data_IF_715162627146
#
_entry.id   IF_715162627146
#
_cell.length_a   1.000
_cell.length_b   1.000
_cell.length_c   1.000
_cell.angle_alpha   90.00
_cell.angle_beta   90.00
_cell.angle_gamma   90.00
#
_symmetry.space_group_name_H-M   'P 1'
#
loop_
_entity.id
_entity.type
_entity.pdbx_description
1 polymer ?
#
# COMPACT_ATOMS: atom_id res chain seq x y z
N UNK A 1 -2.73 14.47 -6.80
CA UNK A 1 -3.06 13.19 -5.84
C UNK A 1 -2.38 13.23 -4.73
N UNK A 2 -3.39 13.23 -3.47
CA UNK A 2 -3.16 13.47 -2.08
C UNK A 2 -3.40 12.30 -1.43
N UNK A 3 -2.50 11.35 -0.68
CA UNK A 3 -3.18 10.16 -0.10
C UNK A 3 -2.05 10.09 1.07
N UNK A 4 -3.29 10.65 2.20
CA UNK A 4 -2.51 10.23 3.74
C UNK A 4 -2.96 9.11 4.96
N UNK A 5 -1.79 8.54 5.78
CA UNK A 5 -2.06 7.32 6.11
C UNK A 5 -2.93 6.12 6.00
N UNK A 6 -2.57 5.95 4.62
CA UNK A 6 -3.38 4.93 3.98
C UNK A 6 -3.00 3.65 4.33
N UNK A 7 -3.75 2.60 4.48
CA UNK A 7 -3.58 1.65 5.36
C UNK A 7 -4.29 0.29 4.73
N UNK A 8 -3.59 -0.69 4.48
CA UNK A 8 -4.59 -2.23 3.87
C UNK A 8 -4.47 -2.97 4.51
N UNK A 9 -5.55 -4.02 4.95
CA UNK A 9 -5.50 -5.01 5.52
C UNK A 9 -6.43 -5.86 4.45
N UNK A 10 -5.58 -7.27 4.31
CA UNK A 10 -6.26 -8.44 3.95
C UNK A 10 -6.10 -9.90 4.67
N UNK A 11 -7.68 -10.61 4.27
CA UNK A 11 -7.56 -12.09 5.04
C UNK A 11 -6.92 -12.67 4.52
N UNK A 12 -5.88 -13.64 4.90
CA UNK A 12 -5.26 -14.41 4.21
C UNK A 12 -5.22 -15.76 4.74
N UNK A 13 -4.84 -17.18 4.07
CA UNK A 13 -4.43 -18.42 4.75
C UNK A 13 -5.76 -19.17 5.29
N UNK A 14 -5.53 -20.19 5.99
CA UNK A 14 -6.43 -21.36 5.91
C UNK A 14 -7.44 -20.64 7.03
N UNK A 15 -6.56 -19.95 8.52
CA UNK A 15 -6.76 -19.38 9.32
C UNK A 15 -7.73 -17.88 9.34
N UNK A 16 -7.54 -17.80 8.48
CA UNK A 16 -8.18 -16.10 7.97
C UNK A 16 -7.30 -15.21 8.91
N UNK A 17 -6.04 -15.57 8.60
CA UNK A 17 -5.20 -14.15 9.42
C UNK A 17 -5.15 -12.90 8.61
N UNK A 18 -5.50 -11.67 9.62
CA UNK A 18 -5.14 -10.22 8.99
C UNK A 18 -3.81 -9.77 9.00
N UNK A 19 -3.97 -9.79 7.65
CA UNK A 19 -2.58 -9.05 7.44
C UNK A 19 -2.68 -7.89 6.93
N UNK A 20 -1.45 -6.57 7.62
CA UNK A 20 -1.70 -5.71 6.62
C UNK A 20 -0.49 -5.17 5.82
N UNK A 21 -1.52 -5.12 4.52
CA UNK A 21 -0.13 -5.07 3.63
C UNK A 21 0.68 -3.38 3.31
N UNK A 22 -0.35 -2.57 3.39
CA UNK A 22 0.38 -1.26 3.54
C UNK A 22 -0.02 -0.67 5.05
N UNK A 23 1.03 -0.27 5.44
CA UNK A 23 0.78 0.72 6.86
C UNK A 23 1.30 2.18 7.05
N UNK A 24 0.61 3.04 7.24
CA UNK A 24 0.15 4.03 6.90
C UNK A 24 1.39 5.27 5.86
N UNK A 25 0.61 4.45 4.66
CA UNK A 25 1.23 5.23 3.61
C UNK A 25 0.82 6.47 3.20
N UNK A 26 1.58 7.80 3.63
CA UNK A 26 1.16 9.32 2.61
C UNK A 26 1.84 9.50 1.59
N UNK A 27 1.52 9.59 0.52
CA UNK A 27 2.14 10.36 -0.88
C UNK A 27 1.41 11.54 -1.06
N UNK A 28 1.84 11.83 -1.78
CA UNK A 28 1.94 13.48 -2.36
C UNK A 28 2.18 12.73 -3.96
N UNK A 29 1.59 13.42 -4.90
CA UNK A 29 2.03 13.73 -6.65
C UNK A 29 1.52 14.24 -7.28
N UNK A 30 1.76 15.63 -7.68
CA UNK A 30 1.66 16.61 -8.11
C UNK A 30 1.19 16.68 -9.60
N UNK A 31 0.48 17.90 -10.01
CA UNK A 31 0.33 17.20 -11.78
C UNK A 31 1.54 16.96 -12.61
N UNK A 32 1.89 16.46 -13.74
CA UNK A 32 2.67 15.91 -14.90
C UNK A 32 3.74 15.24 -13.78
N UNK A 33 3.73 15.05 -12.70
CA UNK A 33 4.62 13.94 -12.00
C UNK A 33 4.31 12.62 -12.35
N UNK A 34 5.28 11.39 -11.98
CA UNK A 34 4.89 10.48 -12.19
C UNK A 34 5.38 9.32 -11.64
N UNK A 35 4.97 8.79 -10.90
CA UNK A 35 5.20 7.80 -9.61
C UNK A 35 5.10 6.49 -9.66
N UNK A 36 5.70 5.56 -9.38
CA UNK A 36 6.18 4.05 -9.33
C UNK A 36 6.47 3.68 -8.02
N UNK A 37 5.68 2.57 -7.81
CA UNK A 37 6.37 1.71 -6.58
C UNK A 37 7.42 0.32 -6.90
N UNK A 38 8.39 0.55 -6.57
CA UNK A 38 9.70 -0.76 -6.61
C UNK A 38 9.52 -1.79 -5.33
N UNK A 39 9.79 -3.05 -5.53
CA UNK A 39 9.93 -3.77 -4.09
C UNK A 39 9.62 -5.26 -4.59
N UNK A 40 9.78 -6.51 -3.57
CA UNK A 40 9.83 -7.71 -4.17
C UNK A 40 8.40 -8.27 -4.25
N UNK A 41 7.64 -9.17 -4.70
CA UNK A 41 6.24 -9.54 -4.68
C UNK A 41 6.07 -9.96 -3.10
N UNK A 42 4.42 -9.10 -2.81
CA UNK A 42 3.88 -9.22 -1.75
C UNK A 42 4.39 -7.47 -0.64
N UNK A 43 4.86 -6.85 -1.28
CA UNK A 43 5.44 -5.74 -0.65
C UNK A 43 4.51 -4.69 -0.30
N UNK A 44 3.44 -4.97 -0.83
CA UNK A 44 2.22 -3.61 -0.95
C UNK A 44 2.75 -2.60 -1.90
N UNK A 45 2.92 -3.12 -3.08
CA UNK A 45 2.80 -2.51 -4.28
C UNK A 45 1.44 -2.68 -5.01
#
# INVERSE_FOLDING_TARGET
MYLDNFVKEYRTGFFRKRIRVVKGLSLRVEQGEIFGFLGPNGAGK
#
